data_IF_073542356374
#
_entry.id   IF_073542356374
#
_cell.length_a   1.000
_cell.length_b   1.000
_cell.length_c   1.000
_cell.angle_alpha   90.00
_cell.angle_beta   90.00
_cell.angle_gamma   90.00
#
_symmetry.space_group_name_H-M   'P 1'
#
loop_
_entity.id
_entity.type
_entity.pdbx_description
1 polymer ?
#
# COMPACT_ATOMS: atom_id res chain seq x y z
N UNK A 1 -0.51 -16.62 -1.69
CA UNK A 1 -0.67 -14.91 -2.19
C UNK A 1 -1.29 -14.89 -3.18
N UNK A 2 -2.40 -14.10 -3.58
CA UNK A 2 -2.99 -14.06 -4.75
C UNK A 2 -2.38 -12.53 -5.86
N UNK A 3 -1.85 -11.67 -4.75
CA UNK A 3 -0.90 -10.68 -5.91
C UNK A 3 0.39 -11.25 -5.56
N UNK A 4 1.16 -10.22 -6.76
CA UNK A 4 2.59 -10.09 -6.99
C UNK A 4 3.44 -9.57 -5.61
N UNK A 5 4.69 -9.39 -5.64
CA UNK A 5 5.19 -9.04 -4.07
C UNK A 5 5.93 -9.50 -3.85
N UNK A 6 7.28 -9.05 -2.73
CA UNK A 6 7.71 -9.38 -1.68
C UNK A 6 7.08 -9.54 -0.56
N UNK A 7 7.88 -9.55 1.23
CA UNK A 7 7.38 -9.18 1.77
C UNK A 7 6.28 -7.97 2.39
N UNK A 8 4.81 -7.54 3.05
CA UNK A 8 4.61 -6.38 2.88
C UNK A 8 4.73 -6.12 4.80
N UNK A 9 5.19 -5.26 5.25
CA UNK A 9 4.86 -4.45 6.36
C UNK A 9 3.62 -3.97 6.49
N UNK A 10 2.75 -3.44 7.32
CA UNK A 10 1.62 -2.57 7.39
C UNK A 10 1.15 -3.02 9.15
N UNK A 11 0.99 -1.36 9.48
CA UNK A 11 0.61 -1.20 10.93
C UNK A 11 -0.83 0.04 10.50
N UNK A 12 -1.27 0.31 11.91
CA UNK A 12 -2.52 0.67 11.76
C UNK A 12 -2.33 2.61 10.96
N UNK A 13 -1.07 2.56 10.76
CA UNK A 13 -0.58 4.25 10.20
C UNK A 13 -0.35 4.29 9.02
N UNK A 14 -0.58 2.78 8.30
CA UNK A 14 -0.19 2.75 6.67
C UNK A 14 -1.81 2.68 6.25
N UNK A 15 -1.96 3.53 4.88
CA UNK A 15 -2.90 3.44 4.03
C UNK A 15 -3.00 2.48 3.58
N UNK A 16 -3.88 2.08 3.34
CA UNK A 16 -3.99 0.95 2.13
C UNK A 16 -5.13 1.25 0.60
N UNK A 17 -4.49 1.33 -0.30
CA UNK A 17 -5.48 1.75 -1.38
C UNK A 17 -5.63 0.33 -2.55
N UNK A 18 -6.58 0.19 -2.94
CA UNK A 18 -7.50 -0.64 -4.00
C UNK A 18 -8.01 0.12 -5.24
N UNK A 19 -7.28 0.06 -6.50
CA UNK A 19 -8.01 0.51 -7.36
C UNK A 19 -8.73 -0.89 -8.90
N UNK A 20 -9.96 -1.12 -8.60
CA UNK A 20 -10.44 -2.46 -9.14
C UNK A 20 -11.27 -1.49 -10.31
N UNK A 21 -10.85 -2.22 -11.69
CA UNK A 21 -11.36 -2.27 -12.84
C UNK A 21 -11.47 -3.25 -13.57
N UNK A 22 -13.19 -2.89 -14.84
CA UNK A 22 -12.82 -4.07 -15.45
C UNK A 22 -11.74 -3.98 -16.87
N UNK A 23 -10.92 -2.98 -16.81
CA UNK A 23 -10.06 -3.01 -17.81
C UNK A 23 -8.76 -4.29 -17.66
N UNK A 24 -8.84 -5.31 -18.84
CA UNK A 24 -8.39 -6.30 -18.76
C UNK A 24 -6.43 -6.09 -19.26
N UNK A 25 -6.20 -4.79 -19.03
CA UNK A 25 -4.81 -4.29 -19.81
C UNK A 25 -4.24 -3.73 -18.34
N UNK A 26 -3.38 -5.00 -17.54
CA UNK A 26 -2.84 -4.65 -16.53
C UNK A 26 -1.90 -3.48 -16.52
N UNK A 27 -0.84 -3.33 -17.58
CA UNK A 27 0.24 -2.33 -17.81
C UNK A 27 -0.75 -1.05 -17.78
N UNK A 28 -1.64 -0.96 -18.51
CA UNK A 28 -2.13 0.01 -18.32
C UNK A 28 -2.77 0.67 -17.23
N UNK A 29 -3.39 0.08 -16.65
CA UNK A 29 -4.19 -0.19 -15.49
C UNK A 29 -3.20 0.23 -14.27
N UNK A 30 -1.92 0.02 -14.27
CA UNK A 30 -0.75 -0.22 -13.68
C UNK A 30 -0.22 1.75 -13.19
N UNK A 31 0.22 1.72 -14.57
CA UNK A 31 0.80 2.83 -14.97
C UNK A 31 -0.27 4.01 -14.47
N UNK A 32 -1.92 3.97 -14.82
CA UNK A 32 -2.66 4.95 -14.94
C UNK A 32 -2.77 5.36 -13.27
N UNK A 33 -3.24 4.30 -12.34
CA UNK A 33 -3.21 4.30 -10.58
C UNK A 33 -2.13 4.86 -10.05
N UNK A 34 -0.74 4.64 -10.75
CA UNK A 34 0.34 5.05 -10.42
C UNK A 34 -0.04 6.59 -10.34
N UNK A 35 0.28 6.91 -11.68
CA UNK A 35 0.38 8.47 -12.02
C UNK A 35 -1.29 9.28 -11.13
N UNK A 36 -2.37 8.39 -11.36
CA UNK A 36 -3.48 9.13 -10.46
C UNK A 36 -2.85 9.40 -8.58
N UNK A 37 -2.27 8.31 -8.12
CA UNK A 37 -1.52 9.06 -6.96
C UNK A 37 -0.73 9.33 -6.67
N UNK A 38 0.33 9.82 -7.54
CA UNK A 38 1.63 10.92 -7.50
C UNK A 38 1.21 11.71 -7.90
N UNK A 39 -0.35 12.35 -8.77
CA UNK A 39 -0.48 13.70 -9.30
C UNK A 39 -1.76 14.05 -8.00
N UNK A 40 -2.03 13.11 -7.32
CA UNK A 40 -2.77 13.79 -5.79
C UNK A 40 -1.67 14.02 -5.16
N UNK A 41 -0.86 13.54 -4.62
CA UNK A 41 0.11 13.74 -4.16
C UNK A 41 0.77 15.17 -4.06
N UNK A 42 1.46 15.50 -5.69
CA UNK A 42 1.60 17.19 -6.28
C UNK A 42 0.27 18.00 -5.74
N UNK A 43 -0.78 17.65 -5.55
CA UNK A 43 -1.79 18.71 -5.38
C UNK A 43 -0.97 18.93 -3.76
N UNK A 44 -0.52 18.30 -3.07
CA UNK A 44 -0.11 18.91 -1.36
C UNK A 44 0.90 19.63 -1.83
N UNK A 45 1.73 19.82 -2.88
CA UNK A 45 3.03 20.11 -3.16
C UNK A 45 3.83 19.07 -2.70
N UNK A 46 3.35 18.20 -2.45
CA UNK A 46 5.11 16.77 -2.68
C UNK A 46 5.50 16.80 -3.90
N UNK A 47 6.57 16.67 -4.29
CA UNK A 47 7.66 16.17 -5.82
C UNK A 47 7.14 14.77 -5.46
N UNK A 48 5.82 14.03 -5.76
CA UNK A 48 6.09 12.54 -5.95
C UNK A 48 6.61 12.16 -7.28
N UNK A 49 7.15 11.36 -7.13
CA UNK A 49 7.33 10.41 -8.65
C UNK A 49 7.12 9.20 -8.49
N UNK A 50 6.67 8.33 -9.97
CA UNK A 50 7.28 7.14 -10.21
C UNK A 50 8.43 6.76 -10.06
N UNK A 51 8.76 5.39 -9.57
CA UNK A 51 10.46 4.64 -9.73
C UNK A 51 10.74 4.18 -10.98
N UNK A 52 9.02 4.06 -11.88
CA UNK A 52 9.34 3.21 -13.34
C UNK A 52 9.18 1.77 -13.44
N UNK A 53 8.72 1.31 -12.06
CA UNK A 53 8.26 -0.20 -11.50
C UNK A 53 7.42 0.42 -10.97
N UNK A 54 7.15 0.24 -9.80
CA UNK A 54 5.71 0.11 -8.40
C UNK A 54 6.02 0.33 -7.24
N UNK A 55 6.66 1.75 -7.40
CA UNK A 55 6.77 2.36 -6.55
C UNK A 55 6.86 4.07 -6.89
N UNK A 56 5.91 4.49 -5.49
CA UNK A 56 6.33 5.90 -5.71
C UNK A 56 6.93 7.01 -4.60
N UNK A 57 7.65 7.44 -5.40
CA UNK A 57 9.02 8.11 -4.24
C UNK A 57 9.19 9.55 -3.77
N UNK A 58 9.36 9.72 -3.04
CA UNK A 58 9.41 11.40 -2.80
C UNK A 58 10.96 11.74 -2.41
N UNK A 59 11.94 12.71 -3.11
CA UNK A 59 13.27 12.73 -2.96
C UNK A 59 14.46 11.69 -3.19
N UNK A 60 13.75 10.94 -3.80
CA UNK A 60 14.41 9.76 -3.88
C UNK A 60 14.22 8.54 -2.87
N UNK A 61 13.20 8.29 -2.48
CA UNK A 61 13.05 7.46 -1.06
C UNK A 61 11.76 7.28 -1.40
N UNK A 62 11.53 5.93 -1.17
CA UNK A 62 9.88 5.19 -1.71
C UNK A 62 8.76 5.45 -0.21
N UNK A 63 7.77 6.08 -0.56
CA UNK A 63 7.05 6.53 0.18
C UNK A 63 5.04 5.50 0.04
N UNK A 64 5.22 4.70 -1.00
CA UNK A 64 4.36 3.84 -1.79
C UNK A 64 4.57 2.50 -2.62
N UNK A 65 4.59 1.41 -1.87
CA UNK A 65 4.42 0.14 -2.73
C UNK A 65 3.12 -0.30 -3.24
N UNK A 66 3.76 -0.65 -4.41
CA UNK A 66 2.65 -1.29 -5.23
C UNK A 66 2.54 -2.45 -6.08
N UNK A 67 1.73 -3.57 -5.92
CA UNK A 67 1.29 -4.28 -6.96
C UNK A 67 -0.38 -4.52 -7.72
N UNK A 68 -0.20 -5.60 -8.50
CA UNK A 68 -1.23 -6.22 -9.16
C UNK A 68 -2.15 -7.12 -8.50
N UNK A 69 -3.11 -7.47 -9.00
CA UNK A 69 -3.60 -9.13 -9.21
C UNK A 69 -4.59 -9.13 -10.44
N UNK A 70 -4.26 -10.06 -11.33
CA UNK A 70 -5.66 -9.88 -12.51
C UNK A 70 -6.34 -11.27 -12.53
N UNK A 71 -7.96 -10.80 -12.64
CA UNK A 71 -8.82 -12.00 -13.47
C UNK A 71 -9.11 -11.88 -14.37
N UNK A 72 -10.12 -12.90 -14.96
CA UNK A 72 -10.77 -12.47 -16.30
C UNK A 72 -11.72 -11.37 -15.81
N UNK A 73 -11.64 -10.53 -16.45
CA UNK A 73 -12.48 -9.66 -16.58
C UNK A 73 -12.71 -8.63 -15.38
N UNK A 74 -11.44 -8.62 -14.49
CA UNK A 74 -11.03 -7.47 -13.68
C UNK A 74 -9.44 -7.09 -13.20
N UNK A 75 -8.90 -6.12 -13.71
CA UNK A 75 -7.66 -5.53 -12.85
C UNK A 75 -7.52 -5.37 -11.68
N UNK A 76 -6.95 -5.36 -10.58
CA UNK A 76 -6.80 -4.58 -9.58
C UNK A 76 -5.48 -4.25 -9.50
N UNK A 77 -5.00 -2.89 -9.01
CA UNK A 77 -3.96 -2.43 -8.33
C UNK A 77 -4.43 -2.40 -7.09
N UNK A 78 -2.69 -2.36 -6.38
CA UNK A 78 -3.00 -1.98 -4.76
C UNK A 78 -1.72 -1.76 -4.20
N UNK A 79 -1.84 -1.16 -3.11
CA UNK A 79 -0.89 -0.10 -2.54
C UNK A 79 -0.88 -0.13 -0.92
N UNK A 80 -0.01 0.02 -0.72
CA UNK A 80 0.82 0.69 0.89
C UNK A 80 1.21 2.39 0.67
N UNK A 81 0.36 2.91 1.23
CA UNK A 81 1.12 4.45 1.70
C UNK A 81 1.65 4.56 3.23
N UNK A 82 3.35 4.53 2.92
CA UNK A 82 3.59 4.85 4.13
C UNK A 82 3.36 6.33 5.14
N UNK A 83 2.28 6.44 5.72
CA UNK A 83 1.84 7.68 6.58
C UNK A 83 2.96 7.93 7.40
N UNK A 84 2.96 7.12 8.48
CA UNK A 84 3.89 7.45 9.70
C UNK A 84 4.01 5.90 10.39
N UNK A 85 4.79 4.74 9.47
CA UNK A 85 4.78 3.58 9.91
C UNK A 85 5.79 3.84 10.98
N UNK A 86 5.64 2.63 11.90
CA UNK A 86 7.01 2.44 13.01
C UNK A 86 7.54 1.90 12.08
N UNK A 87 9.11 2.41 11.65
CA UNK A 87 10.07 1.96 11.14
C UNK A 87 10.86 0.99 12.04
N UNK A 88 11.16 1.07 13.40
CA UNK A 88 11.53 -0.08 14.11
C UNK A 88 10.83 -1.63 14.45
N UNK A 89 9.86 -1.23 14.28
CA UNK A 89 8.57 -2.96 13.97
C UNK A 89 9.31 -3.35 12.97
N UNK A 90 8.88 -1.97 11.42
CA UNK A 90 9.09 -2.94 10.23
C UNK A 90 10.51 -3.52 10.04
N UNK A 91 11.48 -2.68 10.71
CA UNK A 91 12.50 -3.55 10.70
C UNK A 91 12.86 -4.81 11.47
N UNK A 92 11.94 -4.73 12.32
CA UNK A 92 12.06 -6.00 13.42
C UNK A 92 11.34 -7.16 12.62
N UNK A 93 10.43 -7.17 11.77
CA UNK A 93 9.74 -7.81 11.08
C UNK A 93 10.47 -8.64 9.74
N UNK A 94 11.28 -7.76 9.30
CA UNK A 94 11.58 -7.97 8.17
C UNK A 94 13.26 -8.42 7.94
N UNK A 95 13.85 -8.76 9.10
CA UNK A 95 15.17 -8.69 9.83
C UNK A 95 15.39 -9.72 10.42
N UNK A 96 16.15 -11.04 10.25
CA UNK A 96 16.72 -11.74 11.32
C UNK A 96 16.89 -11.27 12.14
N UNK A 97 16.89 -11.95 13.52
CA UNK A 97 17.22 -11.69 14.92
C UNK A 97 18.87 -11.81 15.28
N UNK A 98 19.51 -10.47 14.78
CA UNK A 98 20.36 -10.01 15.41
C UNK A 98 20.43 -8.37 15.48
N UNK A 99 20.86 -8.39 16.81
CA UNK A 99 20.99 -6.59 16.80
C UNK A 99 21.75 -6.14 16.30
N UNK A 100 23.06 -6.84 15.66
CA UNK A 100 23.83 -5.74 14.76
C UNK A 100 23.43 -5.74 13.07
N UNK A 101 22.13 -6.92 12.92
CA UNK A 101 21.57 -6.43 11.92
C UNK A 101 20.59 -5.81 12.06
N UNK A 102 19.82 -5.62 13.04
CA UNK A 102 18.98 -4.69 13.31
C UNK A 102 19.34 -3.17 12.99
N UNK A 103 20.30 -2.91 14.12
CA UNK A 103 20.33 -1.43 13.68
C UNK A 103 20.86 -0.89 12.10
N UNK A 104 21.80 -1.97 11.53
CA UNK A 104 22.36 -1.51 9.74
C UNK A 104 20.91 -1.83 9.38
N UNK A 105 19.70 -2.47 9.46
CA UNK A 105 18.27 -2.86 9.03
C UNK A 105 17.59 -1.63 9.10
N UNK A 106 17.75 -0.63 9.80
CA UNK A 106 17.00 0.53 10.37
C UNK A 106 17.66 1.63 9.57
N UNK A 107 19.11 1.77 9.38
CA UNK A 107 19.71 3.01 8.75
C UNK A 107 19.58 2.46 7.23
N UNK A 108 19.49 1.45 7.04
CA UNK A 108 19.10 0.88 5.23
C UNK A 108 17.76 0.93 5.17
N UNK A 109 16.66 1.22 6.03
CA UNK A 109 15.51 1.25 5.36
C UNK A 109 15.54 2.94 5.75
N UNK A 110 16.05 3.74 6.48
CA UNK A 110 15.49 4.89 6.65
C UNK A 110 15.71 5.79 5.22
N UNK A 111 17.23 5.15 5.03
CA UNK A 111 18.25 5.81 3.58
C UNK A 111 16.95 5.42 2.39
N UNK A 112 15.80 4.42 2.20
CA UNK A 112 15.10 4.09 1.27
C UNK A 112 13.65 4.63 1.45
N UNK A 113 13.31 4.70 2.49
CA UNK A 113 11.78 5.01 2.14
C UNK A 113 11.85 6.19 3.17
N UNK A 114 10.49 6.75 2.95
CA UNK A 114 10.28 7.90 3.66
C UNK A 114 9.06 8.09 4.31
N UNK A 115 8.54 8.69 5.23
CA UNK A 115 6.88 8.59 5.48
C UNK A 115 6.30 9.83 5.21
N UNK A 116 5.17 9.47 4.86
CA UNK A 116 4.41 10.79 4.04
C UNK A 116 4.08 11.92 5.29
N UNK A 117 4.35 11.68 6.58
CA UNK A 117 3.60 12.63 7.18
C UNK A 117 5.00 13.71 7.78
N UNK A 118 5.97 13.31 7.11
CA UNK A 118 7.55 14.13 7.28
C UNK A 118 7.26 15.48 6.34
N UNK A 119 6.50 14.95 5.53
CA UNK A 119 5.81 16.07 4.16
C UNK A 119 5.01 16.61 4.24
N UNK A 120 4.18 16.61 4.89
CA UNK A 120 2.55 17.03 5.14
C UNK A 120 2.27 17.58 6.34
N UNK A 121 1.24 18.18 6.71
CA UNK A 121 0.95 19.05 8.41
C UNK A 121 -0.68 18.13 8.40
N UNK A 122 -1.20 17.88 7.35
CA UNK A 122 -2.50 16.78 7.60
C UNK A 122 -2.02 15.60 8.12
N UNK A 123 -3.05 15.55 9.17
CA UNK A 123 -3.61 13.92 9.84
C UNK A 123 -4.23 13.01 9.21
N UNK A 124 -3.95 11.48 9.51
CA UNK A 124 -4.12 10.50 8.66
C UNK A 124 -5.99 10.86 8.38
N UNK A 125 -6.59 11.17 9.01
CA UNK A 125 -8.03 11.69 8.60
C UNK A 125 -8.24 12.57 7.89
N UNK A 126 -7.33 14.04 7.60
CA UNK A 126 -7.75 14.87 7.24
C UNK A 126 -6.96 14.26 5.58
N UNK A 127 -6.08 13.33 5.34
CA UNK A 127 -5.24 13.49 4.33
C UNK A 127 -6.33 12.08 3.49
N UNK A 128 -6.75 11.56 4.45
CA UNK A 128 -7.64 10.12 3.86
C UNK A 128 -9.27 10.93 3.47
N UNK A 129 -9.23 12.30 3.70
CA UNK A 129 -10.35 12.79 3.02
C UNK A 129 -9.75 13.36 2.03
N UNK A 130 -9.10 14.55 1.89
CA UNK A 130 -8.20 14.90 1.01
C UNK A 130 -7.90 13.77 -0.11
N UNK A 131 -7.75 12.46 -0.10
CA UNK A 131 -7.48 11.44 -0.90
C UNK A 131 -8.86 11.19 -1.88
N UNK A 132 -10.01 10.75 -0.74
CA UNK A 132 -11.24 10.82 -1.20
C UNK A 132 -11.95 11.81 -1.99
N UNK A 133 -11.65 13.20 -1.73
CA UNK A 133 -11.63 14.16 -2.78
C UNK A 133 -11.51 14.27 -4.29
N UNK A 134 -10.16 13.70 -3.64
CA UNK A 134 -9.15 14.05 -5.42
C UNK A 134 -9.36 12.44 -6.15
N UNK A 135 -9.54 11.27 -5.79
CA UNK A 135 -9.61 10.19 -6.20
C UNK A 135 -10.78 9.66 -6.61
N UNK A 136 -11.74 9.95 -5.75
CA UNK A 136 -13.35 9.26 -5.90
C UNK A 136 -14.36 10.34 -6.40
N UNK A 137 -15.15 9.89 -7.52
CA UNK A 137 -16.30 10.63 -7.84
C UNK A 137 -17.58 10.30 -7.34
N UNK A 138 -17.58 9.47 -6.24
CA UNK A 138 -18.89 8.81 -5.84
C UNK A 138 -18.72 7.94 -4.46
N UNK A 139 -19.11 7.42 -4.00
CA UNK A 139 -19.62 6.76 -2.78
C UNK A 139 -20.64 5.22 -3.22
N UNK A 140 -20.28 4.25 -2.58
CA UNK A 140 -21.00 3.02 -2.50
C UNK A 140 -20.95 2.70 -1.00
N UNK A 141 -21.93 2.53 -0.59
CA UNK A 141 -22.46 2.42 0.78
C UNK A 141 -22.50 0.61 0.65
N UNK A 142 -22.27 0.06 1.49
CA UNK A 142 -21.99 -1.50 1.41
C UNK A 142 -23.09 -1.72 2.81
N UNK A 143 -24.24 -2.56 2.25
CA UNK A 143 -25.09 -3.02 3.14
C UNK A 143 -24.67 -4.20 4.13
N UNK A 144 -25.91 -5.13 4.72
CA UNK A 144 -25.41 -6.30 5.76
C UNK A 144 -25.18 -7.45 5.11
N UNK A 145 -26.22 -7.08 3.96
CA UNK A 145 -25.68 -8.96 3.02
C UNK A 145 -23.99 -8.71 2.54
N UNK A 146 -23.67 -7.14 1.67
CA UNK A 146 -22.20 -7.38 1.67
C UNK A 146 -21.11 -7.55 2.79
N UNK A 147 -21.40 -6.67 3.91
CA UNK A 147 -20.31 -6.83 5.18
C UNK A 147 -20.65 -8.52 5.59
N UNK A 148 -21.66 -9.32 5.47
CA UNK A 148 -21.88 -10.32 5.74
C UNK A 148 -20.42 -11.15 5.04
N UNK A 149 -20.87 -11.07 3.02
CA UNK A 149 -19.56 -11.41 2.36
C UNK A 149 -18.03 -11.36 2.90
N UNK A 150 -18.06 -9.74 3.41
CA UNK A 150 -17.02 -9.96 3.80
C UNK A 150 -16.36 -10.66 4.62
N UNK A 151 -16.98 -10.64 5.97
CA UNK A 151 -16.83 -11.47 7.19
C UNK A 151 -16.63 -12.91 6.53
N UNK A 152 -17.23 -13.76 5.89
CA UNK A 152 -16.63 -15.20 5.39
C UNK A 152 -15.59 -15.09 4.80
N UNK A 153 -15.09 -14.16 3.80
CA UNK A 153 -13.81 -14.07 2.68
C UNK A 153 -12.88 -13.68 4.27
N UNK A 154 -13.54 -12.56 5.51
CA UNK A 154 -12.36 -12.90 5.94
C UNK A 154 -11.57 -14.20 6.90
N UNK A 155 -12.67 -14.90 7.56
CA UNK A 155 -12.27 -16.27 7.48
C UNK A 155 -11.54 -16.91 7.44
N UNK A 156 -11.53 -16.96 5.70
CA UNK A 156 -10.27 -17.87 4.84
C UNK A 156 -8.70 -16.72 5.05
N UNK A 157 -8.78 -15.70 5.30
CA UNK A 157 -7.27 -15.01 5.51
C UNK A 157 -7.05 -15.40 7.53
N UNK A 158 -7.39 -15.42 8.30
CA UNK A 158 -7.72 -16.01 9.93
C UNK A 158 -7.24 -17.27 9.79
N UNK A 159 -7.04 -18.30 8.82
CA UNK A 159 -6.81 -19.88 8.82
C UNK A 159 -5.17 -19.47 8.91
N UNK A 160 -4.53 -20.96 9.80
CA UNK A 160 -3.30 -21.41 9.95
C UNK A 160 -2.84 -21.41 8.40
N UNK A 161 -3.19 -22.60 7.51
CA UNK A 161 -2.74 -22.11 6.50
C UNK A 161 -3.11 -21.21 5.32
N UNK A 162 -3.69 -20.16 5.41
CA UNK A 162 -3.57 -19.08 4.80
C UNK A 162 -2.20 -17.98 5.35
N UNK A 163 -2.22 -18.31 6.69
CA UNK A 163 -1.12 -17.03 7.62
C UNK A 163 0.38 -17.85 7.22
N UNK A 164 0.56 -19.08 7.80
CA UNK A 164 1.78 -19.98 7.53
C UNK A 164 1.76 -20.39 6.05
N UNK A 165 1.13 -20.85 5.45
CA UNK A 165 0.74 -21.37 3.99
C UNK A 165 1.32 -23.26 4.40
N UNK A 166 1.74 -23.85 3.57
CA UNK A 166 2.11 -24.89 3.52
C UNK A 166 3.49 -24.75 3.14
N UNK A 167 4.35 -24.78 4.31
CA UNK A 167 5.94 -24.68 4.28
C UNK A 167 6.27 -25.78 3.83
N UNK A 168 7.43 -25.28 3.35
CA UNK A 168 7.81 -26.76 2.10
C UNK A 168 8.91 -28.10 2.91
#
# INVERSE_FOLDING_TARGET
RKSGGGCVYADMTNIMFSYITPDENVSLTFSKYINMVSEMLRKLGIPAETSGRNDIMIDGRKVSGNAFYHIPGRSIVHGTMLYDTNIENMVGAITPSCEKLVSKGIQSVRQHITLLKDHISLDIEEFTAFTRRNLCNGEIVLYDDAIAQIAHIEEEYLTPEFIYGNNP
#
